data_IF_617604660175
#
_entry.id   IF_617604660175
#
_cell.length_a   1.000
_cell.length_b   1.000
_cell.length_c   1.000
_cell.angle_alpha   90.00
_cell.angle_beta   90.00
_cell.angle_gamma   90.00
#
_symmetry.space_group_name_H-M   'P 1'
#
loop_
_entity.id
_entity.type
_entity.pdbx_description
1 polymer ?
#
# COMPACT_ATOMS: atom_id res chain seq x y z
N UNK A 1 0.13 -18.48 -38.30
CA UNK A 1 -0.45 -16.81 -38.08
C UNK A 1 0.10 -15.74 -38.31
N UNK A 2 -0.76 -14.94 -38.82
CA UNK A 2 -0.10 -13.30 -39.22
C UNK A 2 0.73 -12.90 -38.63
N UNK A 3 1.88 -12.20 -39.12
CA UNK A 3 2.80 -11.57 -38.39
C UNK A 3 2.53 -10.70 -37.48
N UNK A 4 1.36 -9.83 -38.12
CA UNK A 4 0.74 -8.30 -37.49
C UNK A 4 0.64 -8.57 -36.62
N UNK A 5 -0.44 -9.80 -36.16
CA UNK A 5 -1.15 -10.05 -34.37
C UNK A 5 -0.40 -10.04 -33.60
N UNK A 6 0.59 -10.81 -33.82
CA UNK A 6 2.09 -10.95 -32.85
C UNK A 6 3.32 -9.49 -32.73
N UNK A 7 3.14 -8.66 -33.98
CA UNK A 7 3.55 -7.36 -33.79
C UNK A 7 2.69 -6.36 -33.03
N UNK A 8 1.50 -5.92 -33.16
CA UNK A 8 0.38 -5.70 -32.60
C UNK A 8 0.10 -5.72 -31.07
N UNK A 9 0.62 -6.95 -30.72
CA UNK A 9 0.23 -7.78 -29.54
C UNK A 9 1.58 -6.91 -28.80
N UNK A 10 2.62 -7.22 -29.23
CA UNK A 10 4.09 -6.55 -28.56
C UNK A 10 3.78 -5.21 -28.44
N UNK A 11 3.52 -4.57 -29.35
CA UNK A 11 2.99 -2.90 -29.24
C UNK A 11 1.98 -2.50 -28.32
N UNK A 12 1.36 -3.42 -28.02
CA UNK A 12 0.09 -3.13 -27.20
C UNK A 12 0.73 -3.07 -25.76
N UNK A 13 1.44 -4.66 -25.44
CA UNK A 13 2.40 -4.61 -24.24
C UNK A 13 3.13 -3.85 -23.52
N UNK A 14 3.88 -3.11 -24.66
CA UNK A 14 4.97 -1.56 -24.65
C UNK A 14 4.39 -0.69 -24.16
N UNK A 15 3.49 -0.52 -24.91
CA UNK A 15 2.36 0.90 -23.95
C UNK A 15 2.00 0.77 -23.11
N UNK A 16 1.24 -0.44 -22.43
CA UNK A 16 0.24 -0.65 -21.54
C UNK A 16 1.49 -0.35 -20.27
N UNK A 17 2.98 -1.45 -20.36
CA UNK A 17 4.25 -1.22 -19.48
C UNK A 17 4.50 -0.23 -19.00
N UNK A 18 4.17 0.85 -20.19
CA UNK A 18 4.96 2.15 -20.27
C UNK A 18 4.08 3.10 -19.22
N UNK A 19 2.85 3.03 -20.12
CA UNK A 19 1.50 3.79 -18.99
C UNK A 19 1.83 3.15 -17.29
N UNK A 20 1.85 1.83 -17.13
CA UNK A 20 1.61 1.27 -15.96
C UNK A 20 3.03 1.83 -15.01
N UNK A 21 4.11 1.97 -16.46
CA UNK A 21 5.34 2.33 -14.89
C UNK A 21 4.99 3.89 -15.00
N UNK A 22 4.36 4.99 -15.71
CA UNK A 22 4.34 6.19 -15.74
C UNK A 22 3.26 6.09 -14.22
N UNK A 23 1.85 5.35 -14.23
CA UNK A 23 1.42 5.70 -12.93
C UNK A 23 1.31 5.17 -11.60
N UNK A 24 2.70 4.07 -12.10
CA UNK A 24 2.67 3.75 -10.84
C UNK A 24 3.92 4.65 -10.06
N UNK A 25 4.96 4.62 -10.97
CA UNK A 25 6.23 5.73 -10.20
C UNK A 25 5.29 7.64 -10.17
N UNK A 26 3.99 7.74 -10.71
CA UNK A 26 3.87 9.20 -10.69
C UNK A 26 3.19 9.50 -9.85
N UNK A 27 1.97 8.62 -10.05
CA UNK A 27 0.25 8.51 -8.81
C UNK A 27 0.65 7.35 -7.42
N UNK A 28 1.50 6.68 -7.67
CA UNK A 28 2.13 5.67 -6.55
C UNK A 28 3.71 6.20 -5.54
N UNK A 29 4.28 5.71 -6.09
CA UNK A 29 5.88 6.30 -5.50
C UNK A 29 6.04 8.00 -5.17
N UNK A 30 6.18 8.83 -6.41
CA UNK A 30 6.24 10.02 -5.71
C UNK A 30 5.33 10.68 -5.36
N UNK A 31 3.80 10.41 -5.07
CA UNK A 31 2.79 10.87 -3.89
C UNK A 31 3.20 10.77 -2.51
N UNK A 32 3.53 9.45 -2.47
CA UNK A 32 3.76 8.63 -1.33
C UNK A 32 5.11 7.77 -1.53
N UNK A 33 5.85 8.12 -0.90
CA UNK A 33 7.66 7.65 -1.14
C UNK A 33 7.48 6.16 -0.19
N UNK A 34 7.70 4.74 -0.72
CA UNK A 34 7.92 4.01 0.62
C UNK A 34 8.89 2.89 -0.08
N UNK A 35 9.20 1.82 0.69
CA UNK A 35 9.52 0.42 -0.02
C UNK A 35 9.32 -0.22 -0.77
N UNK A 36 7.52 -0.66 -0.34
CA UNK A 36 6.95 -1.53 -1.08
C UNK A 36 6.54 -0.53 -2.49
N UNK A 37 5.82 0.50 -2.49
CA UNK A 37 6.06 1.40 -3.81
C UNK A 37 7.57 1.54 -4.98
N UNK A 38 8.40 1.72 -4.17
CA UNK A 38 9.81 1.43 -5.17
C UNK A 38 10.06 -0.27 -5.89
N UNK A 39 9.84 -0.98 -4.84
CA UNK A 39 9.71 -2.05 -5.61
C UNK A 39 8.96 -2.46 -6.50
N UNK A 40 7.69 -2.27 -6.72
CA UNK A 40 6.57 -2.47 -7.52
C UNK A 40 6.53 -1.36 -8.61
N UNK A 41 7.27 -0.03 -8.72
CA UNK A 41 7.97 0.49 -9.50
C UNK A 41 8.80 0.15 -10.43
N UNK A 42 10.00 -0.46 -9.82
CA UNK A 42 11.32 -1.54 -10.46
C UNK A 42 10.69 -2.38 -10.91
N UNK A 43 9.35 -3.68 -10.51
CA UNK A 43 8.72 -4.39 -10.96
C UNK A 43 8.17 -4.01 -12.86
N UNK A 44 7.83 -2.32 -12.45
CA UNK A 44 6.67 -1.55 -13.88
C UNK A 44 8.02 -1.63 -14.80
N UNK A 45 9.05 -0.82 -14.36
CA UNK A 45 10.19 -0.37 -15.43
C UNK A 45 10.66 -1.69 -15.80
N UNK A 46 11.11 -3.02 -14.92
CA UNK A 46 11.75 -4.03 -15.42
C UNK A 46 10.32 -4.68 -16.60
N UNK A 47 9.13 -4.71 -16.39
CA UNK A 47 8.20 -5.15 -17.41
C UNK A 47 8.28 -4.11 -18.65
N UNK A 48 8.43 -2.55 -18.82
CA UNK A 48 8.36 -2.08 -19.50
C UNK A 48 10.13 -2.01 -20.48
N UNK A 49 10.68 -2.15 -19.71
CA UNK A 49 12.30 -1.66 -20.29
C UNK A 49 12.39 -3.75 -21.28
N UNK A 50 11.90 -4.94 -20.42
CA UNK A 50 11.62 -6.13 -21.17
C UNK A 50 10.80 -5.98 -22.10
N UNK A 51 9.45 -5.50 -22.23
CA UNK A 51 8.77 -5.59 -23.24
C UNK A 51 9.19 -4.71 -24.70
N UNK A 52 9.84 -3.39 -24.57
CA UNK A 52 10.75 -2.97 -25.63
C UNK A 52 12.18 -3.55 -26.04
N UNK A 53 12.88 -3.86 -25.07
CA UNK A 53 14.00 -5.21 -25.78
C UNK A 53 13.05 -5.87 -26.33
N UNK A 54 12.17 -6.84 -25.97
CA UNK A 54 11.26 -7.89 -26.86
C UNK A 54 10.80 -7.19 -28.33
N UNK A 55 10.29 -6.22 -28.40
CA UNK A 55 10.00 -5.49 -29.68
C UNK A 55 11.06 -4.86 -30.62
N UNK A 56 12.16 -4.50 -29.81
CA UNK A 56 13.59 -4.31 -30.66
C UNK A 56 14.19 -5.36 -31.42
N UNK A 57 13.86 -6.66 -30.73
CA UNK A 57 14.68 -7.74 -31.07
C UNK A 57 13.76 -8.24 -31.97
N UNK A 58 12.00 -8.73 -32.00
CA UNK A 58 11.46 -8.43 -33.41
C UNK A 58 11.53 -7.69 -34.65
N UNK A 59 11.83 -6.37 -34.63
CA UNK A 59 12.10 -5.24 -35.40
C UNK A 59 13.15 -5.89 -35.96
N UNK A 60 14.33 -5.70 -35.59
CA UNK A 60 15.41 -6.05 -35.86
C UNK A 60 16.12 -7.47 -36.59
N UNK A 61 14.56 -8.60 -36.56
CA UNK A 61 15.05 -10.24 -36.72
C UNK A 61 16.06 -10.90 -35.55
N UNK A 62 16.21 -10.12 -34.91
CA UNK A 62 17.21 -10.63 -33.98
C UNK A 62 16.99 -12.01 -32.98
N UNK A 63 16.28 -12.49 -32.98
CA UNK A 63 15.73 -13.66 -32.01
C UNK A 63 16.60 -13.41 -30.31
N UNK A 64 18.25 -13.62 -30.54
CA UNK A 64 18.31 -13.84 -28.94
C UNK A 64 18.12 -12.51 -27.89
N UNK A 65 18.24 -11.35 -28.69
CA UNK A 65 17.02 -9.88 -28.28
C UNK A 65 15.80 -10.11 -27.68
N UNK A 66 15.39 -10.79 -28.77
CA UNK A 66 13.94 -10.68 -28.13
C UNK A 66 13.92 -11.96 -26.73
N UNK A 67 14.18 -12.57 -27.22
CA UNK A 67 14.53 -13.96 -25.94
C UNK A 67 14.65 -13.39 -24.94
N UNK A 68 15.91 -12.64 -24.81
CA UNK A 68 16.36 -11.94 -23.65
C UNK A 68 15.29 -10.88 -23.01
N UNK A 69 14.51 -10.16 -23.69
CA UNK A 69 13.73 -9.33 -23.25
C UNK A 69 12.56 -10.37 -23.03
N UNK A 70 12.03 -11.46 -23.70
CA UNK A 70 10.94 -12.44 -22.87
C UNK A 70 11.49 -12.97 -21.12
N UNK A 71 12.75 -13.49 -21.42
CA UNK A 71 13.55 -13.82 -20.04
C UNK A 71 13.61 -12.73 -18.56
N UNK A 72 14.03 -11.73 -19.47
CA UNK A 72 13.86 -10.60 -18.33
C UNK A 72 12.14 -9.68 -17.68
N UNK A 73 11.38 -10.32 -18.66
CA UNK A 73 10.09 -10.13 -17.96
C UNK A 73 9.47 -11.23 -16.44
N UNK A 74 10.24 -12.22 -16.64
CA UNK A 74 9.77 -13.33 -15.85
C UNK A 74 10.30 -12.72 -14.52
N UNK A 75 10.92 -12.13 -14.25
CA UNK A 75 11.62 -11.35 -13.18
C UNK A 75 10.13 -10.38 -12.15
N UNK A 76 9.63 -9.72 -13.09
CA UNK A 76 8.77 -9.00 -12.69
C UNK A 76 7.59 -9.51 -10.98
N UNK A 77 7.25 -10.71 -11.50
CA UNK A 77 6.35 -11.33 -10.55
C UNK A 77 6.96 -11.53 -9.06
N UNK A 78 8.86 -11.78 -9.13
CA UNK A 78 9.08 -11.67 -7.79
C UNK A 78 9.42 -10.31 -7.30
N UNK A 79 8.99 -9.39 -8.12
CA UNK A 79 9.41 -7.69 -7.64
C UNK A 79 7.72 -7.27 -6.45
N UNK A 80 6.79 -8.06 -7.27
CA UNK A 80 5.78 -7.51 -7.22
C UNK A 80 5.59 -8.56 -5.76
N UNK A 81 5.86 -9.46 -5.54
CA UNK A 81 6.32 -10.47 -4.06
C UNK A 81 6.91 -9.51 -3.12
N UNK A 82 7.94 -9.24 -3.65
CA UNK A 82 9.45 -8.73 -2.67
C UNK A 82 8.57 -7.34 -2.12
N UNK A 83 8.04 -6.54 -3.04
CA UNK A 83 7.22 -5.12 -2.21
C UNK A 83 5.71 -5.68 -1.78
N UNK A 84 5.16 -7.07 -1.37
CA UNK A 84 4.51 -6.99 -0.27
C UNK A 84 4.80 -7.15 0.92
N UNK A 85 6.23 -8.45 0.84
CA UNK A 85 6.87 -8.66 2.00
C UNK A 85 7.14 -7.32 2.37
N UNK A 86 7.64 -6.00 1.79
CA UNK A 86 8.13 -4.72 2.38
C UNK A 86 6.73 -4.03 3.01
N UNK A 87 5.99 -4.04 2.27
CA UNK A 87 4.31 -3.73 3.10
C UNK A 87 4.18 -3.83 4.35
N UNK A 88 4.27 -5.81 4.38
CA UNK A 88 4.52 -6.40 5.68
C UNK A 88 5.40 -5.93 6.79
N UNK A 89 6.65 -5.14 6.94
CA UNK A 89 7.45 -5.01 7.33
C UNK A 89 8.46 -6.21 7.47
N UNK A 90 8.52 -7.31 6.89
CA UNK A 90 9.18 -8.15 6.62
C UNK A 90 10.40 -7.95 5.64
N UNK A 91 11.61 -8.63 5.60
CA UNK A 91 12.76 -8.68 4.93
C UNK A 91 12.37 -8.82 3.17
N UNK A 92 12.51 -7.57 2.36
CA UNK A 92 11.86 -7.60 0.92
C UNK A 92 12.41 -9.10 0.06
N UNK A 93 13.82 -9.00 -0.35
CA UNK A 93 14.58 -9.80 -0.91
C UNK A 93 14.76 -9.62 -2.44
N UNK A 94 14.58 -8.04 -2.34
CA UNK A 94 14.53 -7.91 -3.77
C UNK A 94 15.50 -7.94 -5.15
N UNK A 95 16.80 -9.14 -4.30
CA UNK A 95 18.00 -9.55 -5.45
C UNK A 95 17.27 -11.01 -5.66
N UNK A 96 16.15 -11.56 -5.46
CA UNK A 96 15.68 -12.59 -6.28
C UNK A 96 14.78 -12.44 -7.43
N UNK A 97 14.23 -11.10 -7.72
CA UNK A 97 13.90 -10.73 -8.95
C UNK A 97 15.24 -10.86 -10.18
N UNK A 98 16.21 -10.06 -9.12
CA UNK A 98 17.29 -9.73 -9.91
C UNK A 98 17.87 -11.01 -10.54
N UNK A 99 18.33 -11.95 -9.66
CA UNK A 99 19.07 -13.17 -10.22
C UNK A 99 17.82 -14.44 -11.00
N UNK A 100 16.85 -14.02 -10.62
CA UNK A 100 15.62 -15.02 -11.78
C UNK A 100 15.57 -13.99 -12.92
N UNK A 101 15.40 -12.80 -13.13
CA UNK A 101 15.49 -12.27 -14.81
C UNK A 101 16.83 -12.31 -15.47
N UNK A 102 18.17 -12.21 -15.18
CA UNK A 102 18.95 -12.46 -15.33
C UNK A 102 19.47 -14.03 -16.02
N UNK A 103 19.16 -14.62 -15.17
CA UNK A 103 19.15 -15.99 -14.91
C UNK A 103 18.84 -16.53 -16.25
N UNK A 104 17.53 -16.92 -16.27
CA UNK A 104 16.10 -16.70 -17.49
C UNK A 104 16.27 -15.72 -18.76
N UNK A 105 16.76 -14.42 -18.91
CA UNK A 105 17.45 -13.79 -19.87
C UNK A 105 18.60 -14.89 -20.52
N UNK A 106 19.63 -15.01 -19.44
CA UNK A 106 20.67 -15.19 -20.41
C UNK A 106 20.80 -17.17 -20.42
N UNK A 107 19.65 -17.58 -19.93
CA UNK A 107 19.36 -19.16 -20.43
C UNK A 107 18.37 -19.18 -21.45
N UNK A 108 17.79 -18.19 -22.24
CA UNK A 108 17.03 -18.18 -22.77
C UNK A 108 17.48 -17.85 -23.91
N UNK A 109 19.00 -17.24 -23.51
CA UNK A 109 19.91 -16.48 -25.13
C UNK A 109 20.82 -17.41 -25.71
N UNK A 110 20.87 -18.57 -24.43
CA UNK A 110 22.22 -19.76 -24.70
C UNK A 110 21.65 -21.15 -25.54
N UNK A 111 20.18 -21.04 -24.87
CA UNK A 111 19.43 -22.70 -25.56
C UNK A 111 19.29 -22.14 -26.82
N UNK A 112 19.76 -22.54 -28.00
CA UNK A 112 19.57 -22.80 -29.23
C UNK A 112 19.19 -24.05 -29.84
N UNK A 113 18.78 -25.15 -28.93
CA UNK A 113 17.71 -26.14 -29.85
C UNK A 113 16.19 -25.34 -29.18
N UNK A 114 15.61 -25.64 -30.47
CA UNK A 114 13.96 -25.45 -30.16
C UNK A 114 13.83 -26.44 -28.98
N UNK A 115 13.68 -27.83 -28.82
CA UNK A 115 13.74 -28.77 -28.42
C UNK A 115 13.66 -28.49 -26.79
N UNK A 116 14.48 -27.84 -26.84
CA UNK A 116 15.58 -27.55 -25.32
C UNK A 116 14.82 -26.67 -24.52
N UNK A 117 14.65 -25.54 -25.63
CA UNK A 117 13.80 -23.89 -25.53
C UNK A 117 12.72 -24.01 -24.77
N UNK A 118 11.83 -24.88 -25.76
CA UNK A 118 10.14 -25.31 -25.12
C UNK A 118 10.39 -25.56 -23.50
N UNK A 119 10.71 -26.62 -23.23
CA UNK A 119 11.34 -26.99 -21.39
C UNK A 119 11.89 -26.23 -21.31
N UNK A 120 12.30 -25.58 -21.37
CA UNK A 120 13.34 -24.24 -20.72
C UNK A 120 12.27 -22.89 -20.08
N UNK A 121 11.87 -22.69 -20.75
CA UNK A 121 10.33 -21.44 -20.78
C UNK A 121 9.74 -21.95 -20.06
N UNK A 122 9.08 -23.46 -20.19
CA UNK A 122 8.25 -23.91 -19.12
C UNK A 122 8.76 -23.88 -17.86
N UNK A 123 9.53 -24.42 -17.61
CA UNK A 123 10.59 -24.28 -15.95
C UNK A 123 11.05 -23.07 -15.87
N UNK A 124 11.24 -22.29 -16.65
CA UNK A 124 11.23 -20.60 -15.98
C UNK A 124 9.72 -20.11 -15.99
N UNK A 125 8.65 -20.46 -16.63
CA UNK A 125 7.34 -19.63 -16.54
C UNK A 125 7.06 -20.34 -15.34
N UNK A 126 7.15 -21.99 -14.94
CA UNK A 126 6.60 -22.27 -13.65
C UNK A 126 7.36 -21.83 -12.22
N UNK A 127 8.64 -21.27 -12.38
CA UNK A 127 9.30 -20.86 -11.20
C UNK A 127 8.74 -19.42 -11.29
N UNK A 128 8.59 -18.41 -12.30
CA UNK A 128 7.85 -16.99 -12.34
C UNK A 128 6.74 -17.72 -11.27
N UNK A 129 6.06 -18.11 -11.80
CA UNK A 129 4.61 -18.48 -11.42
C UNK A 129 4.71 -19.00 -9.65
N UNK A 130 5.73 -19.29 -9.35
CA UNK A 130 5.90 -20.08 -7.86
C UNK A 130 5.82 -18.52 -7.53
N UNK A 131 6.52 -17.24 -7.74
CA UNK A 131 6.39 -15.86 -7.21
C UNK A 131 4.53 -15.26 -6.92
N UNK A 132 3.70 -15.71 -7.91
CA UNK A 132 2.65 -14.77 -8.00
C UNK A 132 1.71 -16.09 -7.07
N UNK A 133 2.25 -17.09 -6.83
CA UNK A 133 1.66 -17.87 -5.64
C UNK A 133 1.81 -17.18 -4.57
N UNK A 134 2.99 -16.73 -4.41
CA UNK A 134 3.88 -16.48 -2.89
C UNK A 134 2.98 -15.08 -2.66
N UNK A 135 2.62 -14.19 -3.71
CA UNK A 135 1.56 -13.52 -3.99
C UNK A 135 0.64 -13.30 -3.39
N UNK A 136 -0.13 -14.24 -3.69
CA UNK A 136 -1.39 -14.50 -3.20
C UNK A 136 -1.26 -14.86 -1.58
N UNK A 137 -0.51 -15.86 -1.29
CA UNK A 137 0.04 -15.60 0.05
C UNK A 137 0.15 -15.24 0.74
N UNK A 138 0.84 -14.07 0.14
CA UNK A 138 1.07 -12.59 0.82
C UNK A 138 -0.17 -11.65 1.06
N UNK A 139 -1.17 -11.98 -0.05
CA UNK A 139 -2.55 -11.16 0.25
C UNK A 139 -3.53 -11.89 0.91
N UNK A 140 -3.44 -13.24 1.35
CA UNK A 140 -4.13 -13.67 2.05
C UNK A 140 -3.49 -13.45 3.78
N UNK A 141 -2.38 -13.33 3.87
CA UNK A 141 -2.25 -12.84 4.86
C UNK A 141 -1.85 -11.34 6.13
N UNK A 142 -2.50 -10.91 4.83
CA UNK A 142 -2.32 -9.41 5.08
C UNK A 142 -3.98 -9.10 5.53
N UNK A 143 -3.88 -8.15 6.76
CA UNK A 143 -5.30 -7.57 6.93
C UNK A 143 -6.46 -7.22 6.42
N UNK A 144 -6.22 -7.19 5.27
CA UNK A 144 -6.88 -6.62 3.40
C UNK A 144 -7.66 -7.60 3.38
N UNK A 145 -7.41 -8.99 3.53
CA UNK A 145 -7.78 -9.45 2.77
C UNK A 145 -9.59 -9.75 1.75
N UNK A 146 -10.17 -8.75 2.33
CA UNK A 146 -11.68 -8.33 2.24
C UNK A 146 -11.87 -6.96 1.22
N UNK A 147 -10.66 -6.60 1.13
CA UNK A 147 -10.82 -5.33 0.19
C UNK A 147 -11.48 -5.69 -0.98
N UNK A 148 -12.27 -5.33 -1.70
CA UNK A 148 -12.42 -5.52 -3.22
C UNK A 148 -11.52 -5.28 -4.00
N UNK A 149 -10.82 -4.69 -4.36
CA UNK A 149 -9.53 -3.63 -4.99
C UNK A 149 -8.47 -5.03 -5.15
N UNK A 150 -8.82 -5.25 -3.93
CA UNK A 150 -7.36 -6.86 -3.88
C UNK A 150 -7.96 -8.02 -4.88
N UNK A 151 -8.76 -7.99 -5.54
CA UNK A 151 -9.23 -9.51 -5.77
C UNK A 151 -8.52 -9.31 -7.31
N UNK A 152 -8.83 -8.38 -8.31
CA UNK A 152 -8.00 -8.11 -9.58
C UNK A 152 -6.67 -9.00 -9.65
N UNK A 153 -5.68 -8.52 -8.60
CA UNK A 153 -4.36 -8.93 -8.62
C UNK A 153 -4.51 -10.79 -8.22
N UNK A 154 -5.30 -10.73 -6.84
CA UNK A 154 -5.38 -12.10 -6.60
C UNK A 154 -5.98 -12.97 -7.70
N UNK A 155 -6.89 -12.91 -8.53
CA UNK A 155 -7.35 -13.79 -9.82
C UNK A 155 -6.31 -13.82 -10.57
N UNK A 156 -5.38 -12.91 -11.37
CA UNK A 156 -4.70 -13.01 -12.10
C UNK A 156 -3.27 -14.12 -11.52
N UNK A 157 -2.99 -13.69 -10.30
CA UNK A 157 -2.10 -14.11 -9.99
C UNK A 157 -2.28 -15.85 -9.80
N UNK A 158 -3.61 -16.35 -9.18
CA UNK A 158 -4.24 -17.19 -9.54
C UNK A 158 -4.20 -18.17 -10.93
N UNK A 159 -4.73 -17.34 -11.83
CA UNK A 159 -4.78 -17.84 -13.25
C UNK A 159 -2.75 -17.71 -13.87
N UNK A 160 -1.97 -17.16 -13.42
CA UNK A 160 -0.96 -17.45 -13.27
C UNK A 160 -0.51 -18.50 -13.26
N UNK A 161 -0.60 -18.96 -12.03
CA UNK A 161 -0.17 -20.43 -11.38
C UNK A 161 -0.12 -21.47 -12.22
N UNK A 162 -2.28 -21.27 -12.27
CA UNK A 162 -2.77 -22.44 -12.83
C UNK A 162 -2.00 -22.54 -15.04
N UNK A 163 -1.95 -21.85 -15.12
CA UNK A 163 -1.28 -21.85 -16.40
C UNK A 163 0.09 -22.68 -16.46
N UNK A 164 0.96 -22.05 -15.17
CA UNK A 164 2.13 -22.35 -14.86
C UNK A 164 2.24 -24.16 -14.71
N UNK A 165 1.00 -24.57 -13.59
CA UNK A 165 1.25 -25.63 -13.58
C UNK A 165 0.81 -26.55 -14.46
N UNK A 166 -0.44 -25.86 -15.71
CA UNK A 166 -0.91 -26.50 -16.84
C UNK A 166 0.13 -27.02 -17.55
N UNK A 167 0.95 -25.66 -17.84
CA UNK A 167 2.41 -25.88 -19.23
C UNK A 167 2.99 -26.66 -18.67
N UNK A 168 3.53 -26.75 -17.23
CA UNK A 168 4.35 -28.38 -16.57
C UNK A 168 3.40 -29.55 -17.24
N UNK A 169 2.23 -29.77 -16.69
CA UNK A 169 1.35 -31.24 -17.16
C UNK A 169 1.80 -31.49 -18.38
N UNK A 170 1.00 -29.90 -19.54
CA UNK A 170 0.76 -30.10 -20.74
C UNK A 170 2.39 -30.92 -21.18
N UNK A 171 3.52 -30.83 -20.82
CA UNK A 171 5.16 -30.57 -20.99
C UNK A 171 5.42 -32.01 -20.67
N UNK A 172 5.06 -32.29 -19.82
CA UNK A 172 5.03 -34.24 -19.39
C UNK A 172 4.08 -34.95 -19.81
N UNK A 173 3.00 -34.57 -20.51
CA UNK A 173 2.14 -35.59 -21.20
C UNK A 173 2.35 -35.54 -22.09
N UNK A 174 3.13 -34.60 -23.49
CA UNK A 174 3.05 -34.38 -24.43
C UNK A 174 4.31 -34.31 -24.92
N UNK A 175 5.28 -34.53 -24.64
CA UNK A 175 6.82 -34.67 -25.10
C UNK A 175 6.89 -33.85 -26.60
N UNK A 176 6.42 -34.33 -27.69
CA UNK A 176 6.54 -34.42 -29.17
C UNK A 176 6.05 -32.99 -29.09
N UNK A 177 5.14 -32.03 -28.33
CA UNK A 177 4.48 -30.81 -28.75
C UNK A 177 5.79 -29.97 -28.46
N UNK A 178 6.49 -30.17 -28.03
CA UNK A 178 7.73 -29.10 -27.71
C UNK A 178 7.75 -27.88 -28.49
N UNK A 179 7.89 -28.28 -29.66
CA UNK A 179 8.20 -27.52 -30.87
C UNK A 179 7.16 -26.06 -31.38
N UNK A 180 5.47 -26.50 -30.96
CA UNK A 180 4.71 -25.80 -31.55
C UNK A 180 4.04 -24.75 -30.59
N UNK A 181 5.09 -23.60 -30.41
CA UNK A 181 4.84 -22.44 -29.41
C UNK A 181 4.11 -21.25 -30.01
N UNK A 182 3.57 -21.34 -31.28
CA UNK A 182 2.50 -20.49 -31.74
C UNK A 182 1.72 -19.96 -31.11
N UNK A 183 1.06 -20.73 -30.50
CA UNK A 183 -0.65 -21.10 -29.69
C UNK A 183 -0.24 -20.16 -28.01
N UNK A 184 1.13 -21.06 -27.20
CA UNK A 184 1.50 -20.42 -26.22
C UNK A 184 1.81 -19.01 -26.28
N UNK A 185 2.24 -18.32 -27.07
CA UNK A 185 2.68 -17.10 -27.36
C UNK A 185 1.68 -16.35 -26.87
N UNK A 186 0.98 -16.41 -27.99
CA UNK A 186 -0.20 -15.03 -28.51
C UNK A 186 -1.00 -15.37 -26.68
N UNK A 187 -1.24 -16.66 -26.28
CA UNK A 187 -2.24 -16.76 -24.98
C UNK A 187 -1.04 -15.99 -23.65
N UNK A 188 0.32 -16.42 -23.83
CA UNK A 188 1.04 -16.00 -22.87
C UNK A 188 1.14 -14.48 -23.43
N UNK A 189 1.19 -13.84 -24.18
CA UNK A 189 0.74 -12.23 -25.11
C UNK A 189 -0.43 -11.56 -23.94
N UNK A 190 -1.29 -12.32 -24.33
CA UNK A 190 -3.10 -11.72 -23.52
C UNK A 190 -2.49 -11.82 -22.38
N UNK A 191 -2.78 -12.97 -22.21
CA UNK A 191 -2.02 -13.27 -20.27
C UNK A 191 -0.85 -11.92 -19.93
N UNK A 192 0.10 -11.55 -20.40
CA UNK A 192 0.77 -10.60 -19.61
C UNK A 192 -0.04 -9.36 -19.65
N UNK A 193 -0.65 -8.97 -20.86
CA UNK A 193 -1.76 -7.64 -20.88
C UNK A 193 -2.44 -7.51 -20.10
N UNK A 194 -3.24 -8.76 -19.69
CA UNK A 194 -4.15 -8.47 -18.49
C UNK A 194 -3.58 -8.66 -16.72
N UNK A 195 -2.46 -8.97 -16.48
CA UNK A 195 -1.88 -9.04 -15.58
C UNK A 195 -0.95 -7.30 -15.59
N UNK A 196 -0.48 -6.78 -16.69
CA UNK A 196 0.08 -5.51 -16.49
C UNK A 196 -1.71 -4.50 -15.68
N UNK A 197 -2.57 -4.76 -16.47
CA UNK A 197 -3.67 -3.85 -16.05
C UNK A 197 -3.99 -4.24 -14.81
N UNK A 198 -4.50 -5.07 -14.58
CA UNK A 198 -5.08 -6.21 -12.95
C UNK A 198 -3.45 -5.66 -12.00
N UNK A 199 -2.44 -5.61 -12.48
CA UNK A 199 -1.43 -5.54 -11.19
C UNK A 199 -1.68 -3.71 -10.87
N UNK A 200 -1.31 -3.15 -12.04
CA UNK A 200 -1.55 -1.42 -12.25
C UNK A 200 -2.72 -0.61 -11.29
N UNK A 201 -3.81 -1.52 -11.54
CA UNK A 201 -5.20 -0.98 -10.89
C UNK A 201 -5.05 -1.55 -8.83
N UNK A 202 -4.55 -2.57 -8.63
CA UNK A 202 -4.42 -3.10 -7.54
C UNK A 202 -3.38 -2.66 -7.53
N UNK A 203 -1.51 -2.44 -7.53
CA UNK A 203 -0.78 -1.68 -6.86
C UNK A 203 -0.73 -0.33 -6.40
N UNK A 204 -1.58 0.38 -7.24
CA UNK A 204 -2.23 1.62 -7.43
C UNK A 204 -2.74 1.83 -6.15
N UNK A 205 -3.52 1.14 -6.19
CA UNK A 205 -4.71 1.20 -4.96
C UNK A 205 -3.90 0.86 -3.54
N UNK A 206 -2.87 -0.33 -3.55
CA UNK A 206 -1.70 -0.23 -2.56
C UNK A 206 -0.69 0.82 -2.11
N UNK A 207 -0.37 1.59 -2.91
CA UNK A 207 0.00 2.67 -2.88
C UNK A 207 -0.57 4.05 -2.30
N UNK A 208 -2.38 4.03 -2.44
CA UNK A 208 -2.85 4.89 -2.06
C UNK A 208 -3.21 4.57 -0.68
N UNK A 209 -3.27 3.56 -0.68
CA UNK A 209 -3.49 2.51 0.92
C UNK A 209 -2.48 1.93 1.43
N UNK A 210 -2.40 3.08 2.84
CA UNK A 210 -1.63 2.30 3.78
C UNK A 210 -1.59 1.21 3.92
N UNK A 211 -0.68 0.18 4.62
CA UNK A 211 -0.52 -0.87 5.17
C UNK A 211 -0.54 -0.46 6.92
N UNK A 212 -1.05 0.59 7.00
CA UNK A 212 -1.91 1.05 8.14
C UNK A 212 -3.21 0.07 8.72
N UNK A 213 -3.52 -0.98 8.00
CA UNK A 213 -4.49 -1.91 7.83
C UNK A 213 -4.62 -2.65 9.62
N UNK A 214 -3.36 -2.28 10.51
CA UNK A 214 -3.29 -2.45 11.67
C UNK A 214 -3.55 -1.87 13.01
N UNK A 215 -3.74 0.01 12.06
CA UNK A 215 -4.72 0.93 12.50
C UNK A 215 -6.09 1.05 11.68
N UNK A 216 -6.69 -0.15 11.41
CA UNK A 216 -7.55 0.39 10.25
C UNK A 216 -8.96 0.13 11.14
N UNK A 217 -8.96 0.16 12.56
CA UNK A 217 -9.65 1.18 13.70
C UNK A 217 -9.18 2.49 13.92
N UNK A 218 -8.72 2.69 12.68
CA UNK A 218 -8.59 4.47 12.68
C UNK A 218 -8.71 5.17 11.22
N UNK A 219 -9.36 4.37 10.36
CA UNK A 219 -9.90 4.93 9.16
C UNK A 219 -11.44 5.52 9.49
N UNK A 220 -11.34 7.18 9.12
CA UNK A 220 -12.13 8.29 9.55
C UNK A 220 -13.51 7.75 9.05
N UNK A 221 -14.19 6.81 8.05
CA UNK A 221 -14.99 6.25 7.80
C UNK A 221 -15.59 5.54 8.84
N UNK A 222 -14.42 4.26 9.32
CA UNK A 222 -14.95 3.42 10.04
C UNK A 222 -15.11 4.04 11.86
N UNK A 223 -14.29 4.79 11.94
CA UNK A 223 -14.37 5.87 13.52
C UNK A 223 -15.68 6.01 13.52
N UNK A 224 -16.06 6.99 12.17
CA UNK A 224 -17.46 7.91 12.52
C UNK A 224 -18.45 6.62 12.58
N UNK A 225 -18.37 5.55 12.13
CA UNK A 225 -19.96 4.40 12.09
C UNK A 225 -19.82 4.11 13.84
N UNK A 226 -18.38 3.74 14.30
CA UNK A 226 -18.13 2.83 15.22
C UNK A 226 -18.62 4.11 16.70
N UNK A 227 -17.92 5.38 16.50
CA UNK A 227 -18.47 6.00 17.36
C UNK A 227 -19.96 6.84 17.32
N UNK A 228 -20.49 6.91 16.72
CA UNK A 228 -21.67 7.53 16.50
C UNK A 228 -22.87 6.30 16.75
N UNK A 229 -22.37 4.81 16.45
CA UNK A 229 -23.12 3.69 17.11
C UNK A 229 -23.02 3.83 18.44
N UNK A 230 -21.76 3.64 19.06
CA UNK A 230 -21.41 4.06 20.75
C UNK A 230 -22.36 5.60 21.31
N UNK A 231 -22.47 6.29 20.83
CA UNK A 231 -22.52 7.61 21.36
C UNK A 231 -24.19 7.31 21.48
N UNK A 232 -24.91 6.68 20.19
CA UNK A 232 -26.38 6.66 20.09
C UNK A 232 -26.69 5.27 21.48
N UNK A 233 -25.57 4.56 21.23
CA UNK A 233 -26.13 3.74 22.50
C UNK A 233 -25.91 4.41 24.18
N UNK A 234 -24.57 5.50 24.49
CA UNK A 234 -24.73 5.94 25.13
C UNK A 234 -25.52 6.99 25.90
N UNK A 235 -26.31 7.42 24.81
CA UNK A 235 -27.61 8.53 24.63
C UNK A 235 -29.03 7.58 25.25
N UNK A 236 -29.00 6.18 24.94
CA UNK A 236 -30.60 5.46 25.50
C UNK A 236 -29.81 4.69 26.86
N UNK A 237 -28.96 4.86 27.46
CA UNK A 237 -28.34 4.62 28.78
C UNK A 237 -28.19 5.60 29.59
N UNK A 238 -28.85 7.33 28.79
CA UNK A 238 -27.95 8.15 29.36
C UNK A 238 -26.47 8.46 30.13
N UNK A 239 -25.97 7.84 29.61
CA UNK A 239 -24.43 8.02 30.16
C UNK A 239 -23.95 9.14 30.08
N UNK A 240 -23.41 10.20 30.86
CA UNK A 240 -22.87 11.30 31.57
C UNK A 240 -21.57 11.28 31.14
N UNK A 241 -20.67 9.73 31.16
CA UNK A 241 -19.07 9.56 31.14
C UNK A 241 -18.60 9.52 30.03
N UNK A 242 -19.45 9.95 28.69
CA UNK A 242 -18.88 10.35 27.22
C UNK A 242 -18.11 11.40 27.37
N UNK A 243 -17.39 11.41 26.32
CA UNK A 243 -16.42 13.05 26.04
C UNK A 243 -15.96 12.77 24.47
N UNK A 244 -16.13 13.44 23.77
CA UNK A 244 -14.94 13.22 22.42
C UNK A 244 -14.32 14.60 22.51
N UNK A 245 -12.74 14.56 22.85
CA UNK A 245 -11.63 14.98 22.71
C UNK A 245 -10.96 15.08 20.82
N UNK A 246 -10.69 16.72 20.56
CA UNK A 246 -9.86 17.13 19.60
C UNK A 246 -8.26 17.45 19.94
N UNK A 247 -7.35 16.41 20.00
CA UNK A 247 -6.16 16.97 20.32
C UNK A 247 -5.49 17.10 18.69
N UNK A 248 -4.52 18.00 18.73
CA UNK A 248 -3.61 18.79 17.67
C UNK A 248 -2.63 19.43 18.02
N UNK A 249 -1.50 19.45 16.66
CA UNK A 249 -0.66 19.83 17.00
C UNK A 249 -0.40 21.16 16.67
N UNK A 250 -0.03 22.11 17.31
CA UNK A 250 0.30 23.33 17.29
C UNK A 250 0.88 23.50 15.77
N UNK A 251 0.81 24.94 14.88
CA UNK A 251 1.30 25.53 14.31
C UNK A 251 2.33 24.26 13.21
N UNK A 252 1.55 23.16 12.47
CA UNK A 252 1.45 22.22 11.99
C UNK A 252 2.48 23.03 10.70
N UNK A 253 2.60 23.93 10.01
CA UNK A 253 2.78 24.57 8.69
C UNK A 253 4.12 24.68 9.17
N UNK A 254 4.49 25.34 10.05
CA UNK A 254 5.78 25.98 10.71
C UNK A 254 6.91 24.42 10.83
N UNK A 255 5.92 23.75 11.62
CA UNK A 255 7.17 22.64 11.64
C UNK A 255 7.33 21.70 10.69
N UNK A 256 6.14 21.48 9.51
CA UNK A 256 6.53 21.16 8.27
C UNK A 256 7.85 21.57 7.20
N UNK A 257 8.16 23.17 7.54
CA UNK A 257 9.24 23.48 7.17
C UNK A 257 10.32 24.37 7.27
N UNK A 258 10.34 23.36 8.84
CA UNK A 258 11.55 23.47 9.62
C UNK A 258 11.69 21.47 9.58
N UNK A 259 11.02 20.93 9.16
CA UNK A 259 11.21 19.33 9.90
C UNK A 259 11.43 18.82 7.97
N UNK A 260 10.97 19.50 7.08
CA UNK A 260 11.18 18.56 5.80
C UNK A 260 9.51 17.45 6.09
N UNK A 261 9.84 17.26 4.72
CA UNK A 261 8.21 16.65 4.66
C UNK A 261 8.39 15.35 5.18
N UNK A 262 9.79 14.77 5.57
CA UNK A 262 9.84 13.03 5.94
C UNK A 262 10.21 13.29 7.33
N UNK A 263 10.26 14.08 7.83
CA UNK A 263 10.65 14.55 9.28
C UNK A 263 9.15 14.94 9.66
N UNK A 264 8.57 15.51 9.23
CA UNK A 264 6.67 15.32 9.47
C UNK A 264 6.41 14.29 9.61
N UNK A 265 6.31 13.33 8.67
CA UNK A 265 5.85 12.45 8.46
C UNK A 265 6.22 11.37 9.81
N UNK A 266 7.76 11.53 10.28
CA UNK A 266 7.52 10.97 11.26
C UNK A 266 7.13 11.58 12.82
N UNK A 267 7.08 12.62 12.43
CA UNK A 267 6.77 13.50 13.59
C UNK A 267 5.13 13.09 14.02
N UNK A 268 4.39 13.10 12.97
CA UNK A 268 2.95 13.01 12.89
C UNK A 268 2.77 11.47 13.39
N UNK A 269 3.89 10.40 13.04
CA UNK A 269 3.40 9.06 13.17
C UNK A 269 3.87 9.24 14.99
N UNK A 270 4.74 9.52 15.10
CA UNK A 270 5.32 9.70 16.69
C UNK A 270 4.11 9.92 17.77
N UNK A 271 3.06 11.72 17.35
CA UNK A 271 2.30 12.11 18.40
C UNK A 271 1.47 10.89 17.90
N UNK A 272 0.52 10.54 16.56
CA UNK A 272 -0.33 9.99 16.70
C UNK A 272 -0.15 8.18 17.73
N UNK A 273 0.96 7.90 17.71
CA UNK A 273 1.21 6.63 18.69
C UNK A 273 1.15 6.92 19.92
N UNK A 274 1.91 8.31 20.31
CA UNK A 274 1.63 8.51 21.91
C UNK A 274 0.56 8.96 22.52
N UNK A 275 -0.54 9.41 21.39
CA UNK A 275 -1.93 9.60 21.42
C UNK A 275 -2.49 8.03 22.26
N UNK A 276 -2.41 7.25 21.16
CA UNK A 276 -3.04 5.79 20.69
C UNK A 276 -2.22 5.28 22.48
N UNK A 277 -1.44 5.43 22.93
CA UNK A 277 -0.51 5.15 23.72
C UNK A 277 -1.27 5.79 25.27
N UNK A 278 -1.39 6.79 25.00
CA UNK A 278 -2.05 7.26 26.49
C UNK A 278 -3.62 7.04 26.75
N UNK A 279 -4.26 6.65 25.76
CA UNK A 279 -5.65 6.36 25.83
C UNK A 279 -6.11 5.45 26.11
N UNK A 280 -7.01 4.82 26.77
CA UNK A 280 -7.45 3.21 27.04
C UNK A 280 -7.57 2.60 25.75
N UNK A 281 -7.51 1.46 26.15
CA UNK A 281 -7.89 0.27 24.67
C UNK A 281 -9.04 0.38 24.67
N UNK A 282 -9.98 0.77 25.37
CA UNK A 282 -12.20 1.12 24.86
C UNK A 282 -12.06 2.25 24.12
N UNK A 283 -11.19 3.35 24.31
CA UNK A 283 -11.30 4.68 23.50
C UNK A 283 -11.23 4.43 21.82
N UNK A 284 -11.71 5.06 21.10
CA UNK A 284 -11.84 5.22 19.62
C UNK A 284 -11.32 6.16 19.22
N UNK A 285 -10.63 6.10 18.55
CA UNK A 285 -9.66 7.38 17.64
C UNK A 285 -9.87 6.94 16.41
N UNK A 286 -9.83 8.58 15.50
CA UNK A 286 -10.06 8.58 14.24
C UNK A 286 -9.34 9.81 13.57
N UNK A 287 -9.47 9.54 12.65
CA UNK A 287 -8.13 10.54 11.98
C UNK A 287 -8.71 11.02 10.58
N UNK A 288 -9.16 12.22 10.54
CA UNK A 288 -9.99 13.00 8.89
C UNK A 288 -7.92 13.78 8.62
N UNK A 289 -7.09 14.48 9.75
CA UNK A 289 -6.16 15.13 8.63
C UNK A 289 -4.66 14.66 9.55
N UNK A 290 -3.84 14.63 9.14
CA UNK A 290 -2.57 14.22 9.57
C UNK A 290 -2.29 15.69 10.77
N UNK A 291 -1.84 15.44 11.52
CA UNK A 291 -1.52 15.78 13.40
C UNK A 291 -2.74 16.70 13.42
N UNK A 292 -3.86 15.80 13.29
CA UNK A 292 -5.28 15.66 14.49
C UNK A 292 -5.70 14.62 14.89
N UNK A 293 -5.97 13.88 15.93
CA UNK A 293 -6.91 12.89 16.61
C UNK A 293 -8.13 13.16 16.98
N UNK A 294 -8.97 12.91 16.53
CA UNK A 294 -10.15 12.37 17.54
C UNK A 294 -10.49 11.12 18.25
N UNK A 295 -10.86 11.86 20.00
CA UNK A 295 -10.78 10.44 20.62
C UNK A 295 -12.04 10.80 21.12
N UNK A 296 -12.99 9.50 21.35
CA UNK A 296 -13.78 9.21 21.51
C UNK A 296 -13.96 8.20 23.13
N UNK A 297 -14.77 8.25 24.14
CA UNK A 297 -13.85 7.90 25.17
C UNK A 297 -15.11 7.68 26.66
N UNK A 298 -15.11 6.99 27.19
CA UNK A 298 -16.06 6.87 28.54
C UNK A 298 -15.62 6.34 29.55
N UNK A 299 -15.20 8.21 30.28
CA UNK A 299 -14.71 7.88 31.58
C UNK A 299 -14.87 9.39 32.23
N UNK A 300 -15.12 9.35 33.32
CA UNK A 300 -15.21 10.45 34.17
C UNK A 300 -14.52 11.22 33.69
N UNK A 301 -14.55 12.80 34.11
CA UNK A 301 -13.82 13.94 33.77
C UNK A 301 -12.80 14.00 34.86
N UNK A 302 -12.59 13.66 35.51
CA UNK A 302 -11.45 13.65 36.94
C UNK A 302 -10.44 13.11 36.14
N UNK A 303 -10.87 11.99 35.15
CA UNK A 303 -9.75 10.82 34.82
C UNK A 303 -9.23 11.62 33.29
N UNK A 304 -10.54 11.93 32.76
CA UNK A 304 -10.29 12.55 31.43
C UNK A 304 -9.28 13.49 31.49
N UNK A 305 -9.01 14.60 32.99
CA UNK A 305 -8.28 15.89 32.95
C UNK A 305 -6.90 15.29 33.36
N UNK A 306 -6.78 14.08 33.32
CA UNK A 306 -5.25 13.90 33.92
C UNK A 306 -4.54 13.12 33.01
N UNK A 307 -5.39 12.05 31.88
CA UNK A 307 -5.01 11.68 30.64
C UNK A 307 -4.40 12.98 30.04
N UNK A 308 -5.04 14.01 29.67
CA UNK A 308 -5.02 14.93 29.09
C UNK A 308 -3.73 16.06 29.32
N UNK A 309 -3.48 16.26 30.67
CA UNK A 309 -2.39 16.55 31.65
C UNK A 309 -1.26 15.34 31.16
N UNK A 310 -0.98 13.93 30.84
CA UNK A 310 -0.53 13.25 31.14
C UNK A 310 -0.13 13.28 29.84
N UNK A 311 -0.83 13.25 28.66
CA UNK A 311 -0.80 13.83 27.10
C UNK A 311 -0.23 14.84 26.56
N UNK A 312 -0.27 15.91 27.12
CA UNK A 312 0.31 17.18 27.01
C UNK A 312 1.88 17.42 27.51
N UNK A 313 2.38 17.19 28.41
CA UNK A 313 3.18 16.59 29.21
C UNK A 313 4.36 15.78 28.35
N UNK A 314 3.79 14.71 27.79
CA UNK A 314 4.65 13.57 27.09
C UNK A 314 4.72 14.40 25.54
N UNK A 315 4.10 14.83 25.44
CA UNK A 315 3.81 15.40 23.82
C UNK A 315 5.17 16.85 23.80
N UNK A 316 5.08 17.39 24.86
CA UNK A 316 6.04 18.37 25.03
C UNK A 316 7.35 17.56 25.88
N UNK A 317 7.71 16.53 26.46
CA UNK A 317 8.98 16.20 26.57
C UNK A 317 9.51 15.48 25.41
N UNK A 318 8.52 14.98 24.32
CA UNK A 318 8.90 14.21 23.10
C UNK A 318 10.29 14.74 22.47
N UNK A 319 10.92 13.89 22.86
CA UNK A 319 12.29 14.18 22.55
C UNK A 319 12.27 14.20 20.67
N UNK A 320 12.66 15.21 20.33
CA UNK A 320 12.92 15.61 18.86
C UNK A 320 14.02 16.14 18.56
N UNK A 321 14.70 16.48 19.63
CA UNK A 321 16.07 17.09 19.08
C UNK A 321 16.93 15.99 17.93
N UNK A 322 16.85 15.00 17.50
CA UNK A 322 17.36 14.48 16.39
C UNK A 322 16.75 14.96 15.38
N UNK A 323 16.22 15.26 14.85
CA UNK A 323 15.38 16.02 13.53
C UNK A 323 14.78 17.78 13.46
N UNK A 324 14.31 18.16 15.02
CA UNK A 324 14.12 20.04 14.96
C UNK A 324 14.17 20.04 15.91
N UNK A 325 15.17 21.40 16.58
CA UNK A 325 15.49 21.77 17.93
C UNK A 325 14.69 22.83 18.26
N UNK A 326 13.15 22.01 17.83
CA UNK A 326 12.06 23.03 18.27
C UNK A 326 11.17 22.12 19.66
N UNK A 327 10.28 23.13 20.54
CA UNK A 327 9.67 22.27 21.18
C UNK A 327 8.49 21.70 20.52
N UNK A 328 7.61 20.86 20.74
CA UNK A 328 6.29 19.93 19.84
C UNK A 328 5.54 21.39 21.16
N UNK A 329 4.18 21.29 21.00
CA UNK A 329 3.04 21.83 21.46
C UNK A 329 2.17 21.15 20.80
N UNK A 330 0.84 21.17 21.84
CA UNK A 330 -0.57 20.27 21.13
C UNK A 330 -2.04 20.90 21.81
N UNK A 331 -2.53 21.35 21.21
CA UNK A 331 -3.79 21.94 21.84
C UNK A 331 -5.19 21.01 21.55
N UNK A 332 -5.21 20.47 22.76
CA UNK A 332 -6.61 19.39 23.06
C UNK A 332 -8.36 20.56 23.54
N UNK A 333 -9.23 19.85 22.49
CA UNK A 333 -10.57 20.03 23.13
C UNK A 333 -11.42 19.38 23.53
N UNK A 334 -11.87 19.47 24.22
CA UNK A 334 -12.94 18.45 24.90
C UNK A 334 -14.53 18.92 25.15
N UNK A 335 -15.10 18.38 24.75
CA UNK A 335 -16.75 18.34 24.72
C UNK A 335 -17.35 16.85 25.27
N UNK A 336 -18.04 17.11 26.23
CA UNK A 336 -18.83 16.66 27.00
C UNK A 336 -19.93 15.81 26.04
N UNK A 337 -20.12 14.18 26.21
CA UNK A 337 -21.28 14.34 24.73
C UNK A 337 -22.77 14.88 24.82
N UNK A 338 -23.14 15.14 26.37
CA UNK A 338 -24.44 15.59 26.49
C UNK A 338 -24.32 17.13 26.14
N UNK A 339 -23.65 17.48 26.10
CA UNK A 339 -23.11 19.07 25.07
C UNK A 339 -23.92 19.13 23.81
N UNK A 340 -23.70 18.61 22.68
CA UNK A 340 -24.33 18.41 21.59
C UNK A 340 -25.28 16.89 21.29
N UNK A 341 -26.24 16.37 22.57
CA UNK A 341 -27.00 15.78 22.51
C UNK A 341 -26.63 14.40 21.84
N UNK A 342 -25.33 13.78 22.10
CA UNK A 342 -24.78 12.69 21.68
C UNK A 342 -24.60 12.75 20.08
N UNK A 343 -24.70 13.66 19.47
CA UNK A 343 -24.22 14.39 18.49
C UNK A 343 -22.52 13.85 17.64
N UNK A 344 -22.30 13.09 17.01
CA UNK A 344 -21.01 12.90 16.66
C UNK A 344 -20.57 14.39 15.97
N UNK A 345 -20.72 14.94 14.56
CA UNK A 345 -20.66 15.78 13.88
C UNK A 345 -20.59 16.93 14.69
N UNK A 346 -21.86 17.55 15.63
CA UNK A 346 -21.45 18.53 16.39
C UNK A 346 -20.40 18.56 17.41
N UNK A 347 -20.28 17.19 18.37
CA UNK A 347 -19.06 17.02 19.13
C UNK A 347 -17.92 17.34 18.73
N UNK A 348 -17.44 17.31 17.20
CA UNK A 348 -16.26 17.16 16.93
C UNK A 348 -16.19 18.48 16.56
N UNK A 349 -17.26 19.27 15.93
CA UNK A 349 -17.17 20.94 15.63
C UNK A 349 -16.84 21.59 16.42
N UNK A 350 -17.46 21.39 17.92
CA UNK A 350 -17.14 22.06 19.02
C UNK A 350 -15.80 21.95 19.27
N UNK A 351 -15.40 20.78 19.78
CA UNK A 351 -14.01 20.00 20.30
C UNK A 351 -13.31 20.80 19.35
N UNK A 352 -13.17 20.79 17.83
CA UNK A 352 -12.32 21.76 17.22
C UNK A 352 -12.32 23.15 17.72
N UNK A 353 -13.50 23.62 17.75
CA UNK A 353 -13.58 25.30 18.33
C UNK A 353 -12.62 25.56 19.80
N UNK A 354 -13.22 24.92 20.58
CA UNK A 354 -12.41 24.89 21.62
C UNK A 354 -10.32 24.49 21.70
N UNK A 355 -9.55 23.18 20.77
CA UNK A 355 -9.06 23.20 20.32
C UNK A 355 -7.99 24.49 19.50
N UNK A 356 -8.74 24.78 18.67
CA UNK A 356 -8.48 26.30 18.46
C UNK A 356 -8.30 27.67 18.90
N UNK A 357 -9.37 27.61 19.97
CA UNK A 357 -9.51 28.45 20.55
C UNK A 357 -8.15 28.18 21.79
N UNK A 358 -8.36 27.03 22.62
CA UNK A 358 -6.75 26.40 23.19
C UNK A 358 -5.24 27.28 22.37
N UNK A 359 -4.91 26.64 21.21
CA UNK A 359 -4.04 27.01 20.06
C UNK A 359 -3.87 28.73 19.86
N UNK A 360 -5.02 29.51 19.87
CA UNK A 360 -4.95 31.00 20.21
C UNK A 360 -4.33 31.63 21.55
N UNK A 361 -4.65 30.83 22.42
CA UNK A 361 -4.15 31.24 23.72
C UNK A 361 -2.75 31.02 24.59
N UNK A 362 -1.87 30.67 23.50
CA UNK A 362 -0.42 30.25 23.38
C UNK A 362 -0.23 28.64 23.48
N UNK A 363 -0.84 27.65 23.32
CA UNK A 363 -0.58 26.37 22.83
C UNK A 363 -0.36 26.23 23.88
N UNK A 364 -0.29 24.31 23.60
CA UNK A 364 -0.02 23.22 25.23
C UNK A 364 -0.94 23.52 26.17
N UNK A 365 -1.88 23.72 25.99
CA UNK A 365 -3.54 24.25 26.93
C UNK A 365 -4.45 22.76 26.03
N UNK A 366 -5.66 22.89 27.52
CA UNK A 366 -6.90 22.52 26.81
C UNK A 366 -8.06 22.71 27.19
N UNK A 367 -8.75 22.91 26.44
CA UNK A 367 -10.09 23.93 26.10
C UNK A 367 -11.38 22.97 26.37
N UNK A 368 -12.46 23.08 27.88
CA UNK A 368 -13.99 22.66 27.45
C UNK A 368 -14.62 23.22 27.70
N UNK A 369 -15.72 22.99 26.90
CA UNK A 369 -17.11 23.50 26.28
C UNK A 369 -17.66 23.15 27.55
N UNK A 370 -18.19 23.59 27.63
CA UNK A 370 -19.29 23.80 29.03
C UNK A 370 -20.91 23.89 28.66
N UNK A 371 -21.56 22.63 28.95
CA UNK A 371 -23.12 22.75 28.66
C UNK A 371 -23.78 24.17 29.34
#
# INVERSE_FOLDING_TARGET
MPSDVLSNLGLAQATIATLGTVMIIGLGFLHRPSRSALLWSLAFVLAMTSTWVSVTGAMLNEESVRRAGLGLMLGAPALIWSGFRARRGVRALPWVSAIQALATALIFVLVTDTSAYGLVFRLAFVASSVFAGLTVWELRRAADRLERLALPLTVVCAIFVALGVGTLVSGLAAPTALGDLALPRVLNGLGMLVFLVCATVSLLYFTSVSPSGRRAASSWPHFVVTATDRLARARRAQEESWAVLTVRLDDPAQLRSAAGESGWLRLVGQFESLVADTFPAEADLGREIRGRVVVVVSRPDSVLRELVRTLLRQITELDVSAYIDIQLSASIGWVPAKAADYDLNALIVDADAAACEATRRGGDCWERVRA
#
